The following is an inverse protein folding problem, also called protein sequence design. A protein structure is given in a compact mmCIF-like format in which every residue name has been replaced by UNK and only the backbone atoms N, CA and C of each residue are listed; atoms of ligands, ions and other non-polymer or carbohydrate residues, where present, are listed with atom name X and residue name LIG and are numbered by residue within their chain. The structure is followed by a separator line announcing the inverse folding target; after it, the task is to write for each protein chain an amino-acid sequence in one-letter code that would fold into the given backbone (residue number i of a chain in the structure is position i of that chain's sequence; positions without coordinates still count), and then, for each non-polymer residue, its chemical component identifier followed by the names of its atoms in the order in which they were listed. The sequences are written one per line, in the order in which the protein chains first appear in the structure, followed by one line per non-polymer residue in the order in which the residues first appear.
data_IF_982036498289
#
_entry.id   IF_982036498289
#
_cell.length_a   1.000
_cell.length_b   1.000
_cell.length_c   1.000
_cell.angle_alpha   90.00
_cell.angle_beta   90.00
_cell.angle_gamma   90.00
#
_symmetry.space_group_name_H-M   'P 1'
#
loop_
_entity.id
_entity.type
_entity.pdbx_description
1 polymer ?
#
# COMPACT_ATOMS: atom_id res chain seq x y z
N UNK A 1 34.51 5.61 -7.48
CA UNK A 1 33.86 6.48 -7.61
C UNK A 1 32.86 6.10 -6.37
N UNK A 2 32.77 6.59 -5.45
CA UNK A 2 31.62 6.19 -4.79
C UNK A 2 30.15 6.59 -5.23
N UNK A 3 29.23 5.06 -5.94
CA UNK A 3 28.25 5.89 -5.64
C UNK A 3 27.37 6.03 -4.25
N UNK A 4 26.79 6.92 -4.27
CA UNK A 4 26.09 7.54 -3.34
C UNK A 4 24.17 6.70 -3.63
N UNK A 5 23.62 5.63 -3.12
CA UNK A 5 22.63 5.05 -3.62
C UNK A 5 21.78 6.08 -2.43
N UNK A 6 20.68 5.80 -3.29
CA UNK A 6 19.68 6.60 -2.39
C UNK A 6 18.56 5.20 -2.27
N UNK A 7 17.68 5.31 -0.78
CA UNK A 7 16.38 4.84 -0.48
C UNK A 7 15.57 4.41 -1.79
N UNK A 8 15.37 3.78 -2.24
CA UNK A 8 14.17 3.34 -3.18
C UNK A 8 12.71 3.71 -2.44
N UNK A 9 12.64 3.83 -1.49
CA UNK A 9 11.18 4.19 -0.50
C UNK A 9 11.36 5.49 -0.23
N UNK A 10 12.04 5.84 0.69
CA UNK A 10 12.49 7.45 0.78
C UNK A 10 13.46 8.46 0.18
N UNK A 11 14.28 8.10 -0.43
CA UNK A 11 15.01 9.14 -0.89
C UNK A 11 15.70 9.37 -0.59
N UNK A 12 16.05 8.98 1.28
CA UNK A 12 17.16 9.25 2.07
C UNK A 12 18.53 8.45 1.31
N UNK A 13 19.11 9.41 1.57
CA UNK A 13 20.97 8.57 1.24
C UNK A 13 21.26 7.37 1.92
N UNK A 14 21.94 6.34 1.31
CA UNK A 14 22.71 5.52 2.25
C UNK A 14 23.61 5.35 2.44
N UNK A 15 23.95 4.67 3.78
CA UNK A 15 25.25 4.48 4.07
C UNK A 15 26.04 3.38 2.96
N UNK A 16 27.49 4.00 2.51
CA UNK A 16 27.95 3.00 1.20
C UNK A 16 28.03 1.79 1.82
N UNK A 17 27.14 0.22 1.69
CA UNK A 17 27.12 -0.95 1.26
C UNK A 17 27.82 -1.65 0.78
N UNK A 18 28.23 -3.12 1.14
CA UNK A 18 29.21 -4.29 -0.26
C UNK A 18 28.60 -4.06 -0.92
N UNK A 19 28.66 -4.56 -2.32
CA UNK A 19 28.27 -5.10 -3.70
C UNK A 19 27.03 -6.34 -3.08
N UNK A 20 26.89 -6.76 -2.05
CA UNK A 20 26.19 -8.07 -2.20
C UNK A 20 25.17 -7.99 -0.84
N UNK A 21 24.39 -7.61 -0.14
CA UNK A 21 23.52 -7.58 0.93
C UNK A 21 21.99 -7.06 1.05
N UNK A 22 21.36 -7.57 2.13
CA UNK A 22 20.34 -6.42 1.99
C UNK A 22 20.84 -4.98 2.80
N UNK A 23 20.18 -4.10 2.34
CA UNK A 23 20.86 -2.28 2.66
C UNK A 23 19.39 -2.14 3.63
N UNK A 24 19.88 -1.79 4.87
CA UNK A 24 18.97 -0.88 5.92
C UNK A 24 18.92 0.31 5.65
N UNK A 25 18.37 0.87 5.42
CA UNK A 25 17.74 2.28 5.28
C UNK A 25 17.30 2.91 6.76
N UNK A 26 18.50 3.05 7.82
CA UNK A 26 18.12 3.68 9.03
C UNK A 26 16.86 4.99 9.31
N UNK A 27 16.24 5.96 7.82
CA UNK A 27 15.29 6.64 7.86
C UNK A 27 14.23 6.05 7.74
N UNK A 28 13.90 4.94 6.86
CA UNK A 28 12.50 4.73 6.69
C UNK A 28 12.39 3.26 7.12
N UNK A 29 13.06 2.88 7.77
CA UNK A 29 13.92 1.09 8.24
C UNK A 29 13.24 0.28 7.41
N UNK A 30 13.53 -0.02 6.05
CA UNK A 30 12.87 -0.42 4.99
C UNK A 30 14.55 -1.19 4.54
N UNK A 31 14.33 -2.80 4.55
CA UNK A 31 14.98 -3.49 3.49
C UNK A 31 15.01 -3.64 2.33
N UNK A 32 16.08 -3.75 1.82
CA UNK A 32 16.03 -3.78 0.26
C UNK A 32 17.58 -4.56 -0.06
N UNK A 33 16.88 -5.53 -1.14
CA UNK A 33 18.06 -5.93 -2.22
C UNK A 33 18.63 -5.39 -3.17
N UNK A 34 19.77 -4.94 -2.42
CA UNK A 34 20.89 -4.27 -3.59
C UNK A 34 20.82 -5.01 -4.79
N UNK A 35 20.84 -5.01 -5.98
CA UNK A 35 20.93 -5.56 -6.88
C UNK A 35 22.03 -5.52 -7.77
N UNK A 36 22.67 -6.68 -7.51
CA UNK A 36 24.36 -6.36 -7.99
C UNK A 36 24.44 -6.23 -9.29
N UNK A 37 24.67 -4.29 -9.06
CA UNK A 37 25.05 -3.73 -10.86
C UNK A 37 25.82 -4.51 -11.33
N UNK A 38 25.48 -5.20 -12.42
CA UNK A 38 26.73 -6.02 -13.66
C UNK A 38 27.04 -5.46 -14.01
N UNK A 39 28.24 -5.04 -13.51
CA UNK A 39 29.93 -4.00 -14.15
C UNK A 39 29.73 -4.62 -15.80
N UNK A 40 29.19 -3.85 -16.56
CA UNK A 40 29.91 -4.08 -18.21
C UNK A 40 30.97 -4.71 -18.12
N UNK A 41 31.00 -6.27 -18.39
CA UNK A 41 31.82 -6.59 -19.63
C UNK A 41 31.93 -6.41 -20.36
N UNK A 42 33.12 -5.41 -21.08
CA UNK A 42 33.16 -5.20 -22.42
C UNK A 42 33.42 -6.11 -23.15
N UNK A 43 32.51 -6.70 -24.06
CA UNK A 43 32.99 -7.44 -25.08
C UNK A 43 32.99 -6.65 -26.43
N UNK A 44 34.68 -7.03 -26.79
CA UNK A 44 34.71 -6.63 -27.95
C UNK A 44 34.57 -7.32 -28.99
N UNK A 45 33.54 -7.28 -29.90
CA UNK A 45 33.59 -8.33 -30.89
C UNK A 45 32.92 -9.64 -30.96
N UNK A 46 32.11 -10.18 -31.95
CA UNK A 46 32.09 -11.32 -32.60
C UNK A 46 31.09 -11.49 -33.39
N UNK A 47 31.18 -11.89 -34.59
CA UNK A 47 30.25 -11.56 -35.74
C UNK A 47 28.70 -12.04 -35.47
N UNK A 48 28.25 -11.69 -36.95
CA UNK A 48 26.47 -11.83 -36.81
C UNK A 48 26.31 -13.72 -37.25
N UNK A 49 25.27 -14.04 -36.28
CA UNK A 49 24.69 -15.39 -36.47
C UNK A 49 23.20 -14.87 -37.23
N UNK A 50 22.61 -15.60 -38.20
CA UNK A 50 21.59 -15.10 -38.84
C UNK A 50 20.53 -15.50 -37.82
N UNK A 51 19.11 -15.06 -37.88
CA UNK A 51 17.99 -15.10 -37.60
C UNK A 51 17.63 -16.92 -37.48
N UNK A 52 16.95 -17.36 -36.40
CA UNK A 52 16.42 -18.42 -36.45
C UNK A 52 15.11 -18.55 -37.19
N UNK A 53 14.39 -19.63 -37.62
CA UNK A 53 13.41 -19.67 -38.51
C UNK A 53 12.03 -19.65 -37.60
N UNK A 54 11.65 -19.34 -38.22
CA UNK A 54 10.13 -18.67 -37.22
C UNK A 54 9.18 -19.48 -37.67
N UNK A 55 8.83 -21.00 -36.61
CA UNK A 55 7.72 -21.87 -36.69
C UNK A 55 6.81 -21.18 -36.48
N UNK A 56 5.29 -21.23 -36.53
CA UNK A 56 4.26 -21.07 -35.79
C UNK A 56 3.75 -22.24 -34.91
N UNK A 57 3.87 -21.73 -33.59
CA UNK A 57 3.74 -22.01 -32.30
C UNK A 57 2.62 -22.66 -31.76
N UNK A 58 1.92 -23.88 -32.44
CA UNK A 58 0.25 -24.19 -32.01
C UNK A 58 0.48 -24.22 -30.39
N UNK A 59 -0.67 -23.66 -29.55
CA UNK A 59 -0.63 -23.57 -28.22
C UNK A 59 -0.97 -25.17 -27.83
N UNK A 60 -0.12 -25.45 -26.61
CA UNK A 60 -0.77 -27.30 -26.38
C UNK A 60 -1.98 -27.28 -26.02
N UNK A 61 -3.13 -28.14 -26.16
CA UNK A 61 -4.26 -27.61 -25.23
C UNK A 61 -4.05 -28.13 -23.71
N UNK A 62 -4.64 -27.25 -22.79
CA UNK A 62 -4.63 -26.95 -21.36
C UNK A 62 -5.46 -28.32 -21.12
N UNK A 63 -4.84 -29.51 -20.59
CA UNK A 63 -5.06 -29.95 -19.41
C UNK A 63 -5.48 -29.92 -18.04
N UNK A 64 -6.76 -28.79 -17.60
CA UNK A 64 -6.46 -28.79 -15.97
C UNK A 64 -7.03 -30.42 -15.75
N UNK A 65 -6.32 -30.87 -14.22
CA UNK A 65 -6.85 -32.08 -13.65
C UNK A 65 -8.00 -31.14 -12.68
N UNK A 66 -9.60 -32.00 -12.96
CA UNK A 66 -10.34 -31.80 -11.91
C UNK A 66 -9.91 -32.41 -10.55
N UNK A 67 -9.77 -31.81 -9.74
CA UNK A 67 -9.29 -32.38 -8.50
C UNK A 67 -10.79 -31.88 -7.72
N UNK A 68 -11.22 -33.21 -7.05
CA UNK A 68 -12.63 -32.87 -5.83
C UNK A 68 -12.25 -32.29 -5.10
N UNK A 69 -12.93 -31.48 -4.38
CA UNK A 69 -13.15 -30.61 -3.29
C UNK A 69 -13.31 -31.60 -2.01
N UNK A 70 -12.77 -32.31 -1.42
CA UNK A 70 -13.46 -33.07 -0.34
C UNK A 70 -13.79 -32.03 1.07
N UNK A 71 -14.93 -32.29 1.02
CA UNK A 71 -15.58 -31.47 1.99
C UNK A 71 -14.88 -32.13 3.36
N UNK A 72 -13.93 -31.42 4.14
CA UNK A 72 -13.28 -31.57 5.35
C UNK A 72 -14.52 -31.38 6.56
N UNK A 73 -15.57 -32.46 7.14
CA UNK A 73 -16.18 -31.84 8.57
C UNK A 73 -15.22 -31.39 9.87
N UNK A 74 -15.46 -30.37 9.74
CA UNK A 74 -14.56 -29.34 10.87
C UNK A 74 -15.66 -30.01 12.40
N UNK A 75 -14.48 -30.72 13.41
CA UNK A 75 -15.50 -30.83 14.80
C UNK A 75 -14.59 -29.88 15.09
N UNK A 76 -15.84 -29.39 16.59
CA UNK A 76 -15.46 -28.13 17.49
C UNK A 76 -14.55 -29.39 18.65
N UNK A 77 -13.54 -28.55 18.90
CA UNK A 77 -12.66 -29.48 20.09
C UNK A 77 -12.91 -28.33 21.03
N UNK A 78 -13.70 -29.17 22.43
CA UNK A 78 -13.67 -28.39 23.71
C UNK A 78 -12.41 -27.81 24.32
N UNK A 79 -13.02 -26.32 25.01
CA UNK A 79 -12.75 -26.05 26.53
C UNK A 79 -11.43 -26.84 27.13
N UNK A 80 -10.07 -26.55 27.40
CA UNK A 80 -9.29 -26.61 28.41
C UNK A 80 -8.23 -25.45 28.56
N UNK A 81 -8.99 -24.43 30.31
CA UNK A 81 -8.73 -24.02 31.10
C UNK A 81 -7.13 -23.97 31.79
N UNK A 82 -6.38 -23.89 31.91
CA UNK A 82 -5.50 -24.56 33.15
C UNK A 82 -4.61 -22.39 33.27
N UNK A 83 -4.88 -22.74 34.55
CA UNK A 83 -4.27 -21.71 35.01
C UNK A 83 -2.99 -22.31 36.26
N UNK A 84 -1.77 -21.12 35.94
CA UNK A 84 -0.99 -21.36 36.22
C UNK A 84 -0.26 -20.46 37.29
N UNK A 85 -0.30 -19.80 38.29
CA UNK A 85 0.16 -19.02 39.31
C UNK A 85 1.66 -19.34 39.68
N UNK A 86 2.32 -18.27 39.89
CA UNK A 86 3.16 -17.83 40.68
C UNK A 86 4.87 -18.04 40.25
N UNK A 87 6.01 -17.47 40.06
CA UNK A 87 7.16 -16.99 40.03
C UNK A 87 7.84 -16.00 39.65
N UNK A 88 8.20 -15.21 41.24
CA UNK A 88 8.55 -13.85 40.95
C UNK A 88 10.39 -14.33 41.00
N UNK A 89 10.86 -12.93 41.26
CA UNK A 89 12.65 -13.28 41.38
C UNK A 89 13.31 -12.67 40.01
N UNK A 90 14.40 -12.11 39.48
CA UNK A 90 15.38 -10.91 40.42
C UNK A 90 16.09 -10.16 39.46
N UNK A 91 15.98 -9.08 40.34
CA UNK A 91 17.33 -7.82 40.03
C UNK A 91 18.58 -8.12 39.65
N UNK A 92 19.07 -8.03 38.72
CA UNK A 92 20.65 -7.69 39.06
C UNK A 92 21.07 -7.03 37.65
N UNK A 93 22.22 -5.97 37.87
CA UNK A 93 23.31 -5.35 37.24
C UNK A 93 23.33 -4.50 36.19
N UNK A 94 23.88 -3.12 36.57
CA UNK A 94 24.64 -2.62 36.00
C UNK A 94 26.12 -3.13 35.14
N UNK A 95 26.49 -2.63 34.14
CA UNK A 95 27.83 -2.59 33.77
C UNK A 95 27.83 -2.58 32.43
N UNK A 96 27.87 -1.18 31.91
CA UNK A 96 29.44 -0.85 31.62
C UNK A 96 29.70 -1.31 30.09
N UNK A 97 29.83 0.01 28.92
CA UNK A 97 29.82 -0.48 27.84
C UNK A 97 30.75 1.04 27.52
N UNK A 98 32.30 1.08 27.15
CA UNK A 98 33.42 1.93 26.81
C UNK A 98 32.51 2.68 25.40
N UNK A 99 32.89 4.28 25.73
CA UNK A 99 32.79 4.81 24.76
C UNK A 99 33.97 4.81 23.75
N UNK A 100 33.49 3.80 21.84
CA UNK A 100 34.53 3.93 20.93
C UNK A 100 34.54 5.21 20.35
N UNK A 101 35.44 6.57 20.53
CA UNK A 101 35.85 7.24 20.01
C UNK A 101 36.32 6.99 18.51
N UNK A 102 35.78 6.67 17.62
CA UNK A 102 36.39 6.51 16.03
C UNK A 102 36.46 7.82 15.82
N UNK A 103 38.29 7.88 15.40
CA UNK A 103 38.61 9.05 14.92
C UNK A 103 38.49 9.03 13.36
N UNK A 104 37.40 9.23 12.53
CA UNK A 104 37.39 8.98 11.24
C UNK A 104 38.56 10.57 10.72
N UNK A 105 39.58 9.71 10.57
CA UNK A 105 40.66 10.26 9.17
C UNK A 105 39.80 11.18 8.02
N UNK A 106 39.65 12.28 7.88
CA UNK A 106 39.18 12.84 6.72
C UNK A 106 39.83 12.92 5.59
N UNK A 107 40.45 11.87 4.58
CA UNK A 107 41.00 12.35 3.49
C UNK A 107 40.49 13.65 3.01
N UNK A 108 41.44 14.30 3.07
CA UNK A 108 41.54 15.33 1.81
C UNK A 108 41.57 14.87 0.54
N UNK A 109 40.60 14.87 0.14
CA UNK A 109 40.53 14.41 -1.54
C UNK A 109 40.83 15.77 -2.50
N UNK A 110 42.07 15.91 -3.28
CA UNK A 110 42.64 17.00 -4.12
C UNK A 110 41.32 17.24 -4.66
N UNK A 111 41.20 18.91 -4.87
CA UNK A 111 40.14 19.43 -5.64
C UNK A 111 40.44 18.96 -6.90
N UNK A 112 39.66 18.14 -7.78
CA UNK A 112 39.39 17.70 -8.98
C UNK A 112 39.38 19.05 -9.33
N UNK A 113 40.39 19.34 -10.77
CA UNK A 113 39.82 20.37 -11.53
C UNK A 113 38.36 20.41 -12.67
N UNK A 114 38.20 21.44 -12.34
CA UNK A 114 36.37 21.89 -12.57
C UNK A 114 36.40 21.89 -14.37
N UNK A 115 36.08 20.29 -14.71
CA UNK A 115 36.32 20.36 -16.21
C UNK A 115 34.63 21.44 -16.28
N UNK A 116 34.38 22.43 -17.23
CA UNK A 116 33.18 22.91 -17.39
C UNK A 116 32.68 21.81 -18.32
N UNK A 117 31.23 21.39 -17.44
CA UNK A 117 29.92 20.64 -18.37
C UNK A 117 29.84 21.37 -19.71
N UNK A 118 29.20 21.02 -20.28
CA UNK A 118 28.65 21.66 -21.99
C UNK A 118 27.06 21.85 -20.97
N UNK A 119 26.76 22.62 -21.20
CA UNK A 119 25.34 23.33 -20.68
C UNK A 119 24.63 22.52 -21.80
N UNK A 120 23.84 21.09 -21.50
CA UNK A 120 22.99 20.73 -22.42
C UNK A 120 21.58 21.46 -22.41
N UNK A 121 21.45 22.42 -23.56
CA UNK A 121 19.94 23.15 -23.30
C UNK A 121 18.69 22.08 -22.82
N UNK A 122 18.46 21.97 -22.05
CA UNK A 122 17.30 21.51 -21.33
C UNK A 122 16.11 21.58 -22.36
N UNK A 123 15.79 20.68 -22.83
CA UNK A 123 14.35 20.57 -24.02
C UNK A 123 13.52 20.92 -22.53
N UNK A 124 12.50 21.40 -23.15
CA UNK A 124 11.88 21.95 -21.92
C UNK A 124 10.67 20.58 -22.01
N UNK A 125 10.53 20.01 -20.32
CA UNK A 125 9.48 18.88 -21.02
C UNK A 125 8.09 19.54 -21.28
N UNK A 126 7.39 18.39 -22.28
CA UNK A 126 6.45 18.91 -22.82
C UNK A 126 5.17 18.97 -21.68
N UNK A 127 4.45 20.22 -21.82
CA UNK A 127 3.16 20.56 -20.49
C UNK A 127 2.72 19.49 -20.68
N UNK A 128 2.09 18.39 -19.65
CA UNK A 128 1.49 17.38 -19.58
C UNK A 128 0.25 18.19 -19.77
N UNK A 129 -0.59 17.91 -20.68
CA UNK A 129 -1.79 17.74 -21.06
C UNK A 129 -2.74 16.74 -20.37
N UNK A 130 -4.12 17.69 -19.47
CA UNK A 130 -4.86 17.27 -18.08
C UNK A 130 -5.91 16.29 -18.88
N UNK A 131 -5.47 15.34 -17.81
CA UNK A 131 -6.49 14.30 -18.73
C UNK A 131 -7.85 14.35 -18.52
N UNK A 132 -8.83 14.56 -19.35
CA UNK A 132 -10.36 14.33 -18.97
C UNK A 132 -10.36 13.96 -17.91
N UNK A 133 -11.54 14.41 -16.79
CA UNK A 133 -12.05 13.55 -16.15
C UNK A 133 -13.27 13.08 -16.55
N UNK A 134 -13.42 11.63 -15.64
CA UNK A 134 -14.52 10.90 -16.28
C UNK A 134 -15.99 11.48 -15.04
N UNK A 135 -16.75 11.96 -15.66
CA UNK A 135 -18.41 11.90 -15.19
C UNK A 135 -18.82 11.15 -13.87
N UNK A 136 -19.35 11.32 -12.62
CA UNK A 136 -20.04 10.68 -12.03
C UNK A 136 -21.42 9.90 -12.65
N UNK A 137 -22.12 10.34 -13.14
CA UNK A 137 -23.36 9.64 -13.74
C UNK A 137 -22.74 8.67 -14.71
N UNK A 138 -21.72 8.72 -15.72
CA UNK A 138 -21.08 7.58 -16.29
C UNK A 138 -19.87 6.84 -15.29
N UNK A 139 -20.17 6.33 -14.35
CA UNK A 139 -19.25 5.72 -13.65
C UNK A 139 -19.38 4.28 -13.98
N UNK A 140 -20.56 3.47 -14.01
CA UNK A 140 -21.29 2.25 -14.13
C UNK A 140 -21.30 2.04 -15.58
N UNK A 141 -20.99 2.81 -16.60
CA UNK A 141 -20.75 2.52 -17.74
C UNK A 141 -19.85 2.55 -18.38
N UNK A 142 -18.17 2.92 -17.57
CA UNK A 142 -17.09 2.73 -18.25
C UNK A 142 -16.28 2.07 -18.15
N UNK A 143 -15.23 1.32 -18.81
CA UNK A 143 -14.71 0.12 -18.68
C UNK A 143 -13.28 0.68 -18.31
N UNK A 144 -13.25 0.98 -17.04
CA UNK A 144 -12.34 1.54 -15.79
C UNK A 144 -11.41 -0.13 -15.63
N UNK A 145 -10.49 0.57 -15.94
CA UNK A 145 -8.53 -0.58 -15.83
C UNK A 145 -8.53 -0.70 -14.01
N UNK A 146 -7.80 -2.07 -13.68
CA UNK A 146 -7.44 -2.25 -12.60
C UNK A 146 -5.94 -1.38 -12.56
N UNK A 147 -5.52 -1.22 -13.72
CA UNK A 147 -3.57 -0.88 -14.35
C UNK A 147 -3.74 0.57 -14.53
N UNK A 148 -4.86 1.36 -14.76
CA UNK A 148 -5.31 2.72 -14.77
C UNK A 148 -5.99 3.49 -13.58
N UNK A 149 -5.66 4.40 -13.18
CA UNK A 149 -6.16 5.06 -12.62
C UNK A 149 -7.27 6.04 -13.40
N UNK A 150 -8.27 6.29 -13.37
CA UNK A 150 -9.26 7.48 -14.14
C UNK A 150 -9.42 9.05 -13.06
N UNK A 151 -8.93 9.94 -13.64
CA UNK A 151 -9.42 10.84 -12.85
C UNK A 151 -11.37 11.57 -12.69
N UNK A 152 -11.54 11.69 -11.85
CA UNK A 152 -12.92 11.88 -12.23
C UNK A 152 -13.61 13.12 -11.31
N UNK A 153 -14.62 13.28 -11.89
CA UNK A 153 -15.10 15.02 -11.64
C UNK A 153 -16.69 14.36 -10.66
N UNK A 154 -15.88 14.31 -9.09
CA UNK A 154 -16.31 13.84 -7.92
C UNK A 154 -16.64 15.43 -7.19
N UNK A 155 -18.03 15.19 -6.58
CA UNK A 155 -18.53 16.46 -5.72
C UNK A 155 -17.50 16.72 -4.41
N UNK A 156 -17.21 18.15 -4.08
CA UNK A 156 -16.08 18.29 -3.37
C UNK A 156 -16.75 17.69 -1.95
N UNK A 157 -15.86 17.20 -1.79
CA UNK A 157 -15.71 16.52 -0.26
C UNK A 157 -15.71 18.18 0.70
N UNK A 158 -16.09 17.60 2.02
CA UNK A 158 -15.60 18.10 3.63
C UNK A 158 -14.44 18.47 4.01
N UNK A 159 -14.18 19.90 4.16
CA UNK A 159 -12.82 20.25 4.84
C UNK A 159 -11.79 20.90 3.85
N UNK A 160 -10.90 20.98 4.00
CA UNK A 160 -9.69 20.87 3.53
C UNK A 160 -8.76 19.87 2.97
N UNK A 161 -7.20 20.21 2.12
CA UNK A 161 -6.29 18.93 1.98
C UNK A 161 -5.42 18.90 3.04
N UNK A 162 -5.26 19.86 3.65
CA UNK A 162 -4.20 20.13 5.04
C UNK A 162 -5.49 19.25 6.33
N UNK A 163 -6.46 19.37 6.32
CA UNK A 163 -7.20 18.81 7.46
C UNK A 163 -8.58 17.88 7.29
N UNK A 164 -7.99 17.63 6.18
CA UNK A 164 -8.91 16.09 5.79
C UNK A 164 -9.43 15.42 7.00
N UNK A 165 -10.56 14.82 6.94
CA UNK A 165 -11.14 13.92 8.33
C UNK A 165 -11.73 13.02 7.21
N UNK A 166 -11.27 11.92 7.17
CA UNK A 166 -11.50 10.51 7.02
C UNK A 166 -12.73 9.86 7.01
N UNK A 167 -13.50 9.93 8.25
CA UNK A 167 -14.48 9.51 8.78
C UNK A 167 -15.61 10.56 8.71
N UNK A 168 -15.48 11.63 8.48
CA UNK A 168 -16.41 12.73 8.08
C UNK A 168 -16.89 12.38 6.68
N UNK A 169 -15.72 12.29 5.90
CA UNK A 169 -16.09 12.29 4.64
C UNK A 169 -16.41 10.47 3.93
N UNK A 170 -16.62 10.03 5.09
CA UNK A 170 -17.78 8.50 4.71
C UNK A 170 -18.98 8.49 3.74
N UNK A 171 -19.85 9.43 4.06
CA UNK A 171 -20.90 9.80 3.39
C UNK A 171 -20.49 9.97 1.75
N UNK A 172 -19.84 10.90 1.59
CA UNK A 172 -19.50 11.29 0.06
C UNK A 172 -19.10 10.53 -0.66
N UNK A 173 -17.97 9.46 -0.21
CA UNK A 173 -17.41 8.61 -0.35
C UNK A 173 -17.93 7.25 -1.03
N UNK A 174 -19.07 7.07 0.01
CA UNK A 174 -20.47 6.01 -0.50
C UNK A 174 -21.01 6.27 -1.39
N UNK A 175 -21.56 7.93 -1.69
CA UNK A 175 -22.24 8.55 -3.25
C UNK A 175 -21.64 7.77 -4.40
N UNK A 176 -20.15 8.14 -4.34
CA UNK A 176 -19.47 8.21 -5.30
C UNK A 176 -19.64 6.56 -5.57
N UNK A 177 -19.59 5.28 -5.05
CA UNK A 177 -19.90 3.81 -4.46
C UNK A 177 -20.97 4.15 -5.52
N UNK A 178 -22.19 3.92 -5.23
CA UNK A 178 -23.79 4.31 -5.15
C UNK A 178 -23.90 4.73 -6.65
N UNK A 179 -23.18 5.82 -7.17
CA UNK A 179 -23.18 5.95 -8.72
C UNK A 179 -22.62 5.08 -9.43
N UNK A 180 -21.53 4.14 -9.16
CA UNK A 180 -20.74 3.34 -9.60
C UNK A 180 -21.62 1.61 -9.63
N UNK A 181 -22.48 1.26 -8.77
CA UNK A 181 -23.49 0.80 -8.49
C UNK A 181 -24.58 0.93 -7.28
N UNK A 182 -25.21 1.06 -7.32
CA UNK A 182 -26.66 0.95 -6.30
C UNK A 182 -26.60 0.63 -5.10
N UNK A 183 -26.13 -0.74 -4.90
CA UNK A 183 -25.98 -1.86 -3.93
C UNK A 183 -24.23 -1.84 -3.66
N UNK A 184 -23.71 -0.66 -4.15
CA UNK A 184 -21.96 -0.98 -3.39
C UNK A 184 -22.05 -0.46 -2.22
N UNK A 185 -21.18 -1.24 -1.44
CA UNK A 185 -20.78 -1.06 0.18
C UNK A 185 -19.83 -1.11 0.15
N UNK A 186 -19.03 -0.07 1.60
CA UNK A 186 -17.79 0.35 1.64
C UNK A 186 -17.25 -1.09 2.58
N UNK A 187 -16.41 -1.53 2.45
CA UNK A 187 -15.10 -2.63 2.65
C UNK A 187 -13.55 -2.51 3.15
N UNK A 188 -13.61 -1.53 2.95
CA UNK A 188 -12.60 -1.04 3.46
C UNK A 188 -11.91 0.86 3.71
N UNK A 189 -11.70 1.27 4.69
CA UNK A 189 -10.59 2.35 4.27
C UNK A 189 -9.15 2.35 4.57
N UNK A 190 -8.37 2.47 3.74
CA UNK A 190 -7.06 2.80 3.68
C UNK A 190 -6.25 4.14 3.56
N UNK A 191 -5.06 4.62 4.45
CA UNK A 191 -4.75 5.78 4.96
C UNK A 191 -3.26 6.08 4.83
N UNK A 192 -2.69 6.28 4.16
CA UNK A 192 -1.04 6.29 3.94
C UNK A 192 -0.38 7.11 3.70
N UNK A 193 -0.03 8.76 4.26
CA UNK A 193 0.63 8.52 5.67
C UNK A 193 -0.53 9.30 6.31
N UNK A 194 -0.29 8.73 7.68
CA UNK A 194 -1.48 9.53 8.77
C UNK A 194 -0.27 9.91 9.99
N UNK A 195 -0.11 10.91 10.15
CA UNK A 195 0.47 11.53 11.02
C UNK A 195 0.17 11.23 12.61
N UNK A 196 0.70 11.77 13.63
CA UNK A 196 1.05 10.73 15.04
C UNK A 196 -0.58 11.43 15.61
N UNK A 197 -0.89 12.66 15.47
CA UNK A 197 -2.01 13.32 15.84
C UNK A 197 -3.48 12.70 14.90
N UNK A 198 -3.42 11.77 13.79
CA UNK A 198 -4.48 10.93 13.45
C UNK A 198 -5.14 12.14 12.26
N UNK A 199 -4.57 13.05 11.66
CA UNK A 199 -4.63 13.68 10.71
C UNK A 199 -3.91 13.36 9.58
N UNK A 200 -3.90 13.52 8.50
CA UNK A 200 -3.54 13.45 6.98
C UNK A 200 -3.43 14.60 6.16
N UNK A 201 -2.43 14.72 5.30
CA UNK A 201 -2.35 16.29 3.97
C UNK A 201 -2.51 15.45 3.13
N UNK A 202 -3.23 15.44 2.43
CA UNK A 202 -4.10 15.41 1.10
C UNK A 202 -2.94 15.97 0.25
N UNK A 203 -2.61 15.22 -1.34
CA UNK A 203 -1.71 15.56 -2.16
C UNK A 203 0.19 15.88 -1.24
N UNK A 204 0.22 15.30 0.13
CA UNK A 204 1.74 15.11 0.08
C UNK A 204 2.32 13.85 -0.68
N UNK A 205 3.65 14.37 -0.83
CA UNK A 205 4.51 13.36 -1.62
C UNK A 205 4.08 11.81 -0.96
N UNK A 206 3.50 10.78 -1.66
CA UNK A 206 2.91 9.65 -1.18
C UNK A 206 1.91 9.37 -0.39
N UNK A 207 0.82 10.29 0.31
CA UNK A 207 0.23 10.56 0.35
C UNK A 207 -1.47 10.00 -0.47
N UNK A 208 -1.93 8.72 0.50
CA UNK A 208 -2.92 7.95 -0.66
C UNK A 208 -4.21 7.61 0.62
N UNK A 209 -5.18 8.04 0.38
CA UNK A 209 -6.41 7.46 1.02
C UNK A 209 -7.09 7.15 -0.41
N UNK A 210 -7.54 5.62 0.44
CA UNK A 210 -8.26 4.83 -0.52
C UNK A 210 -9.67 4.58 0.06
N UNK A 211 -10.92 4.75 -0.56
CA UNK A 211 -11.81 3.76 -0.01
C UNK A 211 -12.47 2.54 -0.80
N UNK A 212 -12.64 1.91 -0.29
CA UNK A 212 -13.04 0.08 -1.31
C UNK A 212 -14.21 0.03 -0.82
N UNK A 213 -14.77 -0.12 -2.18
CA UNK A 213 -15.87 -0.49 -2.39
C UNK A 213 -16.43 -2.00 -3.18
N UNK A 214 -17.43 -2.19 -2.89
CA UNK A 214 -17.82 -3.99 -3.44
C UNK A 214 -19.70 -3.78 -3.82
N UNK A 215 -19.76 -4.60 -4.78
CA UNK A 215 -21.31 -4.84 -5.03
C UNK A 215 -21.40 -6.30 -5.04
N UNK A 216 -22.92 -6.78 -4.29
CA UNK A 216 -22.77 -7.98 -4.32
C UNK A 216 -23.47 -8.49 -5.43
N UNK A 217 -24.40 -7.56 -5.99
CA UNK A 217 -25.06 -8.05 -7.12
C UNK A 217 -24.15 -8.46 -8.27
N UNK A 218 -22.73 -7.47 -8.60
CA UNK A 218 -21.83 -7.71 -9.32
C UNK A 218 -21.24 -9.08 -9.16
N UNK A 219 -20.69 -9.16 -8.14
CA UNK A 219 -20.07 -10.39 -7.39
C UNK A 219 -21.23 -11.69 -7.55
N UNK A 220 -22.41 -11.65 -7.54
CA UNK A 220 -23.06 -12.97 -7.65
C UNK A 220 -23.62 -13.07 -9.05
N UNK A 221 -23.85 -12.29 -10.18
CA UNK A 221 -23.43 -12.35 -11.37
C UNK A 221 -22.11 -12.54 -12.05
N UNK A 222 -21.26 -12.20 -11.76
CA UNK A 222 -19.67 -12.71 -12.15
C UNK A 222 -19.76 -13.83 -11.43
N UNK A 223 -20.15 -14.40 -10.86
CA UNK A 223 -20.15 -15.99 -10.04
C UNK A 223 -21.19 -16.85 -11.15
N UNK A 224 -22.04 -16.72 -11.23
CA UNK A 224 -23.24 -17.36 -12.22
C UNK A 224 -22.85 -17.44 -14.07
N UNK A 225 -22.11 -15.69 -14.28
CA UNK A 225 -21.45 -16.03 -15.40
C UNK A 225 -20.06 -17.04 -15.65
N UNK A 226 -19.45 -17.12 -14.22
CA UNK A 226 -18.07 -17.97 -14.20
C UNK A 226 -18.60 -19.31 -13.91
N UNK A 227 -19.73 -20.05 -14.12
CA UNK A 227 -20.33 -21.25 -14.02
C UNK A 227 -20.47 -21.58 -15.37
N UNK A 228 -20.86 -20.32 -16.25
CA UNK A 228 -21.79 -20.63 -17.64
C UNK A 228 -20.60 -20.65 -18.70
N UNK A 229 -19.45 -20.21 -18.66
CA UNK A 229 -18.40 -19.77 -19.70
C UNK A 229 -17.09 -19.82 -19.11
N UNK A 230 -16.14 -20.58 -19.87
CA UNK A 230 -15.01 -21.31 -19.73
C UNK A 230 -13.84 -19.84 -19.46
N UNK A 231 -13.86 -18.73 -19.96
CA UNK A 231 -13.28 -17.70 -19.50
C UNK A 231 -14.21 -16.48 -19.19
N UNK A 232 -14.81 -16.22 -18.32
CA UNK A 232 -15.70 -14.84 -18.25
C UNK A 232 -14.50 -13.92 -17.84
N UNK A 233 -15.04 -12.85 -18.50
CA UNK A 233 -13.88 -11.32 -18.65
C UNK A 233 -13.93 -10.96 -17.32
N UNK A 234 -12.42 -10.75 -16.16
CA UNK A 234 -12.15 -10.10 -15.17
C UNK A 234 -13.16 -9.26 -15.50
N UNK A 235 -14.39 -8.89 -14.84
CA UNK A 235 -14.66 -8.01 -14.41
C UNK A 235 -14.69 -7.96 -12.57
N UNK A 236 -13.84 -7.05 -12.24
CA UNK A 236 -14.08 -6.68 -11.12
C UNK A 236 -15.57 -6.10 -10.45
N UNK A 237 -15.52 -6.67 -8.83
CA UNK A 237 -16.62 -6.22 -8.57
C UNK A 237 -16.39 -5.31 -7.31
N UNK A 238 -14.92 -4.94 -7.70
CA UNK A 238 -14.35 -3.85 -6.63
C UNK A 238 -14.16 -2.59 -6.91
N UNK A 239 -14.06 -1.38 -6.71
CA UNK A 239 -13.68 -0.04 -6.88
C UNK A 239 -13.00 0.42 -5.97
N UNK A 240 -12.37 1.09 -6.16
CA UNK A 240 -11.30 2.25 -5.23
C UNK A 240 -11.37 2.86 -5.68
N UNK A 241 -12.08 3.57 -4.47
CA UNK A 241 -12.00 5.51 -4.93
C UNK A 241 -10.39 5.87 -4.00
N UNK A 242 -9.78 6.80 -4.93
CA UNK A 242 -8.47 7.06 -4.61
C UNK A 242 -8.12 8.57 -4.23
N UNK A 243 -8.57 8.85 -3.54
CA UNK A 243 -8.16 10.85 -2.87
C UNK A 243 -6.78 11.01 -2.61
N UNK A 244 -6.17 11.86 -4.25
CA UNK A 244 -4.66 11.89 -3.97
C UNK A 244 -4.77 13.38 -4.06
N UNK A 245 -5.70 14.77 -3.52
CA UNK A 245 -5.52 15.94 -3.20
C UNK A 245 -7.05 16.63 -3.29
N UNK A 246 -6.96 17.86 -2.76
CA UNK A 246 -7.97 18.19 -3.02
C UNK A 246 -9.44 18.17 -3.54
N UNK A 247 -8.84 18.14 -5.40
CA UNK A 247 -9.10 18.44 -6.66
C UNK A 247 -8.93 16.83 -7.58
N UNK A 248 -8.36 16.23 -7.06
CA UNK A 248 -7.75 14.86 -7.36
C UNK A 248 -8.11 13.56 -6.78
N UNK A 249 -9.43 13.29 -7.13
CA UNK A 249 -10.15 12.36 -7.27
C UNK A 249 -9.64 11.26 -8.33
N UNK A 250 -9.40 9.90 -7.93
CA UNK A 250 -9.26 9.03 -9.11
C UNK A 250 -10.09 7.69 -8.58
N UNK A 251 -10.53 6.81 -9.69
CA UNK A 251 -11.14 5.53 -9.65
C UNK A 251 -10.64 4.31 -9.98
N UNK A 252 -10.15 3.38 -9.95
CA UNK A 252 -9.92 1.98 -10.50
C UNK A 252 -10.83 1.23 -9.82
N UNK A 253 -10.50 -0.15 -10.89
CA UNK A 253 -10.76 -1.47 -10.05
C UNK A 253 -9.49 -2.06 -9.61
N UNK A 254 -9.98 -2.90 -8.59
CA UNK A 254 -9.13 -4.08 -7.77
C UNK A 254 -9.73 -5.06 -8.49
N UNK A 255 -8.02 -6.21 -9.09
CA UNK A 255 -8.33 -7.25 -8.92
C UNK A 255 -8.09 -8.01 -8.02
N UNK A 256 -8.08 -7.46 -6.71
CA UNK A 256 -8.17 -8.75 -5.45
C UNK A 256 -9.86 -8.39 -5.02
N UNK A 257 -11.00 -8.79 -5.04
CA UNK A 257 -11.98 -8.95 -4.84
C UNK A 257 -11.96 -9.08 -3.10
N UNK A 258 -12.47 -8.05 -2.82
CA UNK A 258 -12.89 -7.90 -1.25
C UNK A 258 -13.52 -8.83 -1.06
N UNK A 259 -13.07 -9.93 -0.25
CA UNK A 259 -13.83 -10.71 0.51
C UNK A 259 -14.25 -10.58 2.08
N UNK A 260 -13.94 -9.07 2.31
CA UNK A 260 -14.54 -9.08 3.61
C UNK A 260 -15.75 -8.31 3.72
N UNK A 261 -16.83 -8.13 4.88
CA UNK A 261 -17.86 -7.79 5.03
C UNK A 261 -18.22 -6.26 4.76
N UNK A 262 -19.17 -5.47 4.42
CA UNK A 262 -19.14 -4.53 4.42
C UNK A 262 -19.07 -3.56 6.14
N UNK A 263 -18.38 -2.54 5.96
CA UNK A 263 -18.17 -1.57 7.29
C UNK A 263 -19.11 -0.81 7.46
N UNK A 264 -19.94 -0.39 8.22
CA UNK A 264 -20.46 0.15 8.67
C UNK A 264 -19.05 1.84 8.64
N UNK A 265 -20.42 3.01 8.55
CA UNK A 265 -19.39 4.04 8.78
C UNK A 265 -19.14 4.46 10.16
N UNK A 266 -17.72 4.68 10.62
CA UNK A 266 -17.13 4.44 11.88
C UNK A 266 -17.71 5.80 12.15
N UNK A 267 -18.04 5.53 13.87
CA UNK A 267 -18.28 6.23 14.74
C UNK A 267 -17.37 7.45 15.05
N UNK A 268 -16.05 7.14 15.08
CA UNK A 268 -14.92 7.99 15.47
C UNK A 268 -13.93 8.32 14.28
N UNK A 269 -13.14 10.01 14.58
CA UNK A 269 -12.62 9.99 13.69
C UNK A 269 -11.04 9.72 14.01
N UNK A 270 -10.63 9.60 13.24
CA UNK A 270 -8.96 8.91 13.27
C UNK A 270 -8.10 9.36 14.45
N UNK A 271 -8.24 10.96 14.26
CA UNK A 271 -8.15 11.58 15.40
C UNK A 271 -8.35 11.06 16.50
N UNK A 272 -9.42 11.10 16.68
CA UNK A 272 -9.85 10.18 18.25
C UNK A 272 -9.11 8.82 18.60
N UNK A 273 -8.84 8.33 17.54
CA UNK A 273 -8.00 6.72 17.72
C UNK A 273 -6.66 6.78 18.08
N UNK A 274 -5.94 7.87 17.20
CA UNK A 274 -4.96 7.88 17.61
C UNK A 274 -4.47 8.97 19.20
N UNK A 275 -5.20 9.96 19.85
CA UNK A 275 -5.26 10.26 20.70
C UNK A 275 -5.61 9.12 21.91
N UNK A 276 -5.91 8.19 21.51
CA UNK A 276 -6.34 7.04 23.03
C UNK A 276 -4.98 6.01 22.62
N UNK A 277 -4.87 6.21 21.31
CA UNK A 277 -3.70 5.30 21.15
C UNK A 277 -2.72 5.38 21.80
N UNK A 278 -2.24 6.74 21.98
CA UNK A 278 -1.18 7.78 22.59
C UNK A 278 -1.11 7.54 23.80
N UNK A 279 -2.46 7.87 24.12
CA UNK A 279 -2.78 7.77 25.75
C UNK A 279 -2.49 6.60 26.58
N UNK A 280 -2.75 5.41 25.79
CA UNK A 280 -2.31 4.27 26.20
C UNK A 280 -0.89 3.76 26.07
N UNK A 281 0.28 4.77 25.34
CA UNK A 281 1.58 4.64 25.14
C UNK A 281 1.83 3.40 24.69
N UNK A 282 0.34 2.84 23.25
CA UNK A 282 0.21 2.21 22.54
C UNK A 282 0.83 2.69 21.05
N UNK A 283 1.12 3.80 20.88
CA UNK A 283 1.59 4.34 19.55
C UNK A 283 3.20 4.24 19.25
N UNK A 284 4.15 3.23 18.86
CA UNK A 284 5.08 3.58 18.38
C UNK A 284 5.87 5.14 17.97
N UNK A 285 7.00 5.53 18.44
CA UNK A 285 7.51 6.29 17.64
C UNK A 285 8.10 6.66 16.97
N UNK A 286 7.17 7.35 15.79
CA UNK A 286 7.10 7.18 14.84
C UNK A 286 6.72 8.58 14.07
N UNK A 287 7.21 9.06 13.17
CA UNK A 287 6.50 10.67 12.26
C UNK A 287 5.41 10.26 11.62
N UNK A 288 4.86 9.14 10.63
CA UNK A 288 3.94 8.75 10.05
C UNK A 288 3.01 7.34 10.51
N UNK A 289 2.22 7.04 10.04
CA UNK A 289 1.11 5.64 10.50
C UNK A 289 0.26 5.48 8.95
N UNK A 290 0.03 4.52 8.56
CA UNK A 290 -0.66 3.75 7.98
C UNK A 290 -1.77 3.51 8.86
N UNK A 291 -3.19 3.38 8.34
CA UNK A 291 -4.26 2.76 8.85
C UNK A 291 -5.26 2.52 7.63
N UNK A 292 -6.04 1.51 8.40
CA UNK A 292 -6.72 0.29 7.44
C UNK A 292 -7.66 -0.15 8.29
N UNK A 293 -9.30 0.72 8.10
CA UNK A 293 -10.26 -0.06 8.91
C UNK A 293 -10.47 -1.28 7.54
N UNK A 294 -11.05 -1.93 8.17
CA UNK A 294 -11.86 -3.67 7.53
C UNK A 294 -12.60 -4.65 8.40
N UNK A 295 -13.56 -4.67 8.44
CA UNK A 295 -14.42 -6.10 8.53
C UNK A 295 -13.00 -7.39 8.36
N UNK A 296 -13.08 -8.07 9.99
CA UNK A 296 -12.40 -8.68 10.03
C UNK A 296 -13.39 -10.17 10.76
N UNK A 297 -12.93 -11.39 11.41
CA UNK A 297 -13.80 -12.23 12.17
C UNK A 297 -14.39 -11.56 13.34
N UNK A 298 -13.58 -10.52 14.17
CA UNK A 298 -14.00 -9.95 15.77
C UNK A 298 -14.99 -8.32 15.34
N UNK A 299 -14.70 -8.30 13.85
CA UNK A 299 -15.84 -6.67 13.88
C UNK A 299 -15.16 -6.19 12.68
N UNK A 300 -15.19 -4.79 12.89
CA UNK A 300 -14.60 -3.66 12.33
C UNK A 300 -13.29 -3.17 13.11
N UNK A 301 -12.57 -3.28 12.51
CA UNK A 301 -11.02 -3.02 13.25
C UNK A 301 -10.44 -2.34 12.65
N UNK A 302 -9.91 -1.39 12.61
CA UNK A 302 -8.78 -0.37 12.33
C UNK A 302 -7.54 -0.83 13.03
N UNK A 303 -6.63 -1.53 11.91
CA UNK A 303 -5.39 -1.41 12.04
C UNK A 303 -4.38 -0.84 12.12
N UNK A 304 -3.12 -0.67 12.59
CA UNK A 304 -2.61 1.02 12.43
C UNK A 304 -0.98 0.32 12.53
N UNK A 305 -0.53 0.85 11.40
CA UNK A 305 1.28 0.21 11.35
C UNK A 305 2.26 1.11 11.45
N UNK A 306 3.34 0.91 11.95
CA UNK A 306 4.13 1.79 11.58
C UNK A 306 5.19 2.20 10.00
N UNK A 307 4.86 0.86 9.66
CA UNK A 307 5.47 0.92 8.31
C UNK A 307 4.77 1.24 7.04
N UNK A 308 5.42 1.45 6.13
CA UNK A 308 4.88 2.25 4.69
C UNK A 308 4.67 0.95 3.69
N UNK A 309 3.34 1.26 3.07
CA UNK A 309 3.35 -0.09 1.80
C UNK A 309 2.54 -0.90 2.39
N UNK A 310 1.87 -1.84 1.55
CA UNK A 310 0.62 -2.80 1.71
C UNK A 310 1.16 -4.15 2.56
N UNK A 311 2.13 -4.55 2.83
CA UNK A 311 3.12 -5.57 3.90
C UNK A 311 3.59 -5.05 4.96
N UNK A 312 3.31 -4.40 5.43
CA UNK A 312 3.42 -3.40 6.43
C UNK A 312 2.35 -3.72 7.65
N UNK A 313 1.11 -4.18 7.65
CA UNK A 313 -0.06 -4.11 8.19
C UNK A 313 0.13 -5.55 9.26
N UNK A 314 1.03 -6.46 8.92
CA UNK A 314 1.22 -7.68 9.91
C UNK A 314 2.09 -7.50 11.05
N UNK A 315 2.83 -6.69 11.61
CA UNK A 315 3.15 -6.19 13.13
C UNK A 315 2.37 -5.20 13.97
N UNK A 316 1.29 -4.73 13.42
CA UNK A 316 0.55 -3.57 13.63
C UNK A 316 -0.49 -4.13 14.67
N UNK A 317 -0.43 -2.92 15.95
CA UNK A 317 -1.72 -3.15 17.17
C UNK A 317 -2.86 -3.40 16.64
N UNK A 318 -3.96 -4.18 16.42
CA UNK A 318 -5.16 -3.82 16.49
C UNK A 318 -6.07 -3.88 17.31
N UNK A 319 -6.78 -2.77 17.11
CA UNK A 319 -7.84 -1.70 17.93
C UNK A 319 -9.34 -2.25 17.10
N UNK A 320 -9.75 -3.19 17.95
CA UNK A 320 -11.23 -3.90 18.10
C UNK A 320 -12.61 -2.06 18.10
N UNK A 321 -13.30 -2.89 17.27
CA UNK A 321 -14.35 -1.81 17.26
C UNK A 321 -14.92 -1.24 18.62
N UNK A 322 -14.75 -2.16 19.74
CA UNK A 322 -15.13 -1.55 20.94
C UNK A 322 -14.49 -0.26 21.47
N UNK A 323 -13.59 0.07 20.56
CA UNK A 323 -13.35 1.82 21.48
C UNK A 323 -14.03 2.86 21.18
N UNK A 324 -14.63 2.60 19.89
CA UNK A 324 -15.64 3.68 19.34
C UNK A 324 -16.66 3.14 19.74
N UNK A 325 -17.33 2.50 20.00
CA UNK A 325 -18.88 2.18 20.40
C UNK A 325 -18.84 1.07 21.53
N UNK A 326 -19.52 1.93 23.19
CA UNK A 326 -20.45 1.40 23.49
C UNK A 326 -21.05 3.03 23.84
#
# INVERSE_FOLDING_TARGET
MLIHERCSNCGAQLAPSRPSGMVHCDFCDANFRQRATSMGAAVPGAFGSPPPPTYPYAPPPIVTPFMPVAAASYRPQNVGIQFAVVGAVLAMSMVGGLASILMSRSHSVPPRPAVARPVVPQVAEPVPTPKPKLAMDSLHDTDLSWMQETPLDAPAFSGTASDFDVVENVPWAIDIGKAWWPDAQLHAIDVDPLFRDGTMELGSPGGSLNYTFASKNCVTAAKKRAETTTNPPQNSCTLVVHVLGENNVSVSLSLIASSGRAIPTPKCSLKQVFAHLDQKKKLPTRPTYRARLQADVFGHTWRISAGHGSGAMDESPELSPSFCGK
#
